data_IF_996719400221
#
_entry.id   IF_996719400221
#
_cell.length_a   1.000
_cell.length_b   1.000
_cell.length_c   1.000
_cell.angle_alpha   90.00
_cell.angle_beta   90.00
_cell.angle_gamma   90.00
#
_symmetry.space_group_name_H-M   'P 1'
#
loop_
_entity.id
_entity.type
_entity.pdbx_description
1 polymer ?
#
# COMPACT_ATOMS: atom_id res chain seq x y z
N UNK A 1 1.87 -8.37 -9.17
CA UNK A 1 0.10 -8.95 -9.58
C UNK A 1 0.24 -8.12 -11.02
N UNK A 2 0.21 -8.51 -11.95
CA UNK A 2 -0.03 -7.79 -13.06
C UNK A 2 -1.05 -7.18 -13.80
N UNK A 3 -0.92 -5.95 -14.46
CA UNK A 3 -1.74 -5.30 -15.61
C UNK A 3 -2.06 -6.92 -16.47
N UNK A 4 -3.07 -7.17 -16.80
CA UNK A 4 -3.42 -8.17 -17.77
C UNK A 4 -2.68 -7.43 -19.36
N UNK A 5 -3.65 -6.32 -19.88
CA UNK A 5 -3.46 -5.91 -20.48
C UNK A 5 -3.25 -4.62 -20.42
N UNK A 6 -1.91 -4.31 -21.38
CA UNK A 6 -1.65 -3.08 -22.45
C UNK A 6 -1.62 -2.78 -22.73
N UNK A 7 -2.22 -1.59 -23.74
CA UNK A 7 -2.60 -1.08 -24.76
C UNK A 7 -2.05 0.53 -25.39
N UNK A 8 -1.40 0.67 -26.35
CA UNK A 8 -1.53 1.91 -27.03
C UNK A 8 -2.72 2.18 -27.86
N UNK A 9 -3.58 2.99 -27.15
CA UNK A 9 -4.77 3.10 -28.07
C UNK A 9 -4.70 4.39 -29.11
N UNK A 10 -3.82 5.57 -28.79
CA UNK A 10 -3.59 6.57 -29.56
C UNK A 10 -1.70 6.83 -29.50
N UNK A 11 -1.57 7.09 -30.66
CA UNK A 11 0.23 7.65 -30.55
C UNK A 11 0.10 8.94 -31.64
N UNK A 12 0.53 10.03 -31.84
CA UNK A 12 0.88 11.40 -32.28
C UNK A 12 2.25 11.92 -31.98
N UNK A 13 2.83 11.97 -33.54
CA UNK A 13 4.19 12.51 -33.20
C UNK A 13 3.84 14.25 -33.29
N UNK A 14 4.30 14.54 -32.47
CA UNK A 14 4.16 16.00 -32.20
C UNK A 14 5.36 17.48 -32.71
N UNK A 15 6.16 16.60 -33.54
CA UNK A 15 7.42 17.56 -33.49
C UNK A 15 8.76 17.60 -32.98
N UNK A 16 8.16 17.75 -31.26
CA UNK A 16 9.16 17.69 -30.19
C UNK A 16 8.71 16.18 -29.23
N UNK A 17 8.25 14.91 -30.19
CA UNK A 17 8.29 13.67 -29.58
C UNK A 17 6.75 13.39 -29.61
N UNK A 18 6.63 12.13 -29.02
CA UNK A 18 5.32 11.54 -29.19
C UNK A 18 3.90 11.86 -28.12
N UNK A 19 2.98 11.96 -28.36
CA UNK A 19 2.18 11.55 -27.05
C UNK A 19 1.01 10.17 -27.37
N UNK A 20 0.95 10.13 -26.65
CA UNK A 20 0.44 8.22 -26.07
C UNK A 20 -0.52 8.25 -25.48
N UNK A 21 -1.63 7.61 -26.01
CA UNK A 21 -2.30 7.08 -24.63
C UNK A 21 -2.30 5.49 -25.09
N UNK A 22 -2.37 5.58 -22.99
CA UNK A 22 -2.46 4.02 -23.15
C UNK A 22 -3.17 3.31 -22.32
N UNK A 23 -3.63 2.27 -22.27
CA UNK A 23 -4.78 1.72 -21.65
C UNK A 23 -4.33 0.53 -20.32
N UNK A 24 -4.61 0.51 -19.51
CA UNK A 24 -4.12 -0.54 -18.32
C UNK A 24 -5.63 -1.60 -17.43
N UNK A 25 -4.97 -2.51 -18.31
CA UNK A 25 -6.48 -3.56 -17.66
C UNK A 25 -6.14 -4.61 -16.28
N UNK A 26 -6.84 -4.34 -14.83
CA UNK A 26 -6.35 -4.89 -14.26
C UNK A 26 -7.63 -6.13 -13.52
N UNK A 27 -7.05 -7.29 -12.62
CA UNK A 27 -7.39 -8.17 -12.80
C UNK A 27 -9.03 -8.36 -12.08
N UNK A 28 -9.28 -6.96 -11.15
CA UNK A 28 -10.77 -6.79 -11.11
C UNK A 28 -11.15 -6.31 -11.90
N UNK A 29 -11.15 -6.19 -13.46
CA UNK A 29 -11.63 -5.14 -14.86
C UNK A 29 -11.57 -4.12 -14.76
N UNK A 30 -11.14 -3.48 -13.44
CA UNK A 30 -10.80 -1.36 -13.77
C UNK A 30 -10.05 -1.59 -14.68
N UNK A 31 -10.08 -0.71 -15.23
CA UNK A 31 -9.73 -0.09 -16.79
C UNK A 31 -8.98 1.67 -15.96
N UNK A 32 -7.71 1.94 -16.71
CA UNK A 32 -7.31 2.70 -16.23
C UNK A 32 -6.31 3.73 -17.53
N UNK A 33 -6.67 3.98 -17.95
CA UNK A 33 -6.21 5.41 -19.16
C UNK A 33 -5.61 6.31 -18.98
N UNK A 34 -4.56 6.99 -19.40
CA UNK A 34 -3.20 7.78 -19.00
C UNK A 34 -2.95 8.50 -20.06
N UNK A 35 -2.58 9.59 -20.39
CA UNK A 35 -2.62 10.32 -21.37
C UNK A 35 -0.81 11.21 -21.14
N UNK A 36 0.18 10.81 -21.77
CA UNK A 36 1.54 10.74 -21.76
C UNK A 36 2.12 11.39 -22.89
N UNK A 37 3.39 12.30 -22.30
CA UNK A 37 4.57 12.43 -23.79
C UNK A 37 4.85 11.27 -23.31
N UNK A 38 5.60 10.45 -25.08
CA UNK A 38 6.43 9.34 -24.73
C UNK A 38 7.72 9.73 -25.06
N UNK A 39 8.71 8.51 -24.78
CA UNK A 39 9.69 8.80 -25.06
C UNK A 39 10.04 9.40 -26.00
N UNK A 40 11.91 10.22 -26.88
CA UNK A 40 12.40 9.98 -27.60
C UNK A 40 12.26 8.85 -28.34
N UNK A 41 13.17 8.55 -29.52
CA UNK A 41 13.27 7.58 -30.23
C UNK A 41 14.60 6.29 -29.59
N UNK A 42 14.00 5.29 -29.24
CA UNK A 42 15.10 4.48 -28.62
C UNK A 42 15.12 4.58 -27.02
N UNK A 43 14.34 4.66 -26.21
CA UNK A 43 13.69 4.68 -24.80
C UNK A 43 12.08 4.13 -24.47
N UNK A 44 11.26 3.93 -25.61
CA UNK A 44 10.34 3.49 -25.43
C UNK A 44 9.54 2.53 -24.58
N UNK A 45 10.35 1.19 -24.51
CA UNK A 45 10.21 0.38 -23.49
C UNK A 45 10.50 0.14 -22.36
N UNK A 46 11.67 1.28 -22.10
CA UNK A 46 11.91 1.86 -20.44
C UNK A 46 10.69 2.77 -20.23
N UNK A 47 10.40 3.49 -20.70
CA UNK A 47 9.41 4.18 -20.62
C UNK A 47 7.91 4.01 -20.25
N UNK A 48 7.48 3.30 -20.85
CA UNK A 48 6.64 1.96 -20.95
C UNK A 48 6.14 1.18 -19.77
N UNK A 49 7.04 0.47 -19.04
CA UNK A 49 7.13 0.13 -17.73
C UNK A 49 7.59 1.30 -16.77
N UNK A 50 8.33 1.92 -16.75
CA UNK A 50 8.11 3.46 -15.67
C UNK A 50 6.48 3.64 -15.93
N UNK A 51 5.57 3.82 -16.77
CA UNK A 51 4.19 4.34 -16.23
C UNK A 51 3.54 2.89 -16.29
N UNK A 52 3.67 1.83 -16.54
CA UNK A 52 2.68 1.00 -16.00
C UNK A 52 3.83 0.61 -14.73
N UNK A 53 4.17 1.07 -14.25
CA UNK A 53 5.25 0.75 -12.20
C UNK A 53 4.24 1.47 -11.87
N UNK A 54 4.42 2.78 -12.31
CA UNK A 54 3.47 3.48 -11.49
C UNK A 54 2.25 3.63 -11.48
N UNK A 55 1.33 3.30 -12.78
CA UNK A 55 0.04 3.08 -12.68
C UNK A 55 -0.32 1.50 -11.70
N UNK A 56 0.52 0.95 -11.47
CA UNK A 56 0.50 -0.55 -10.68
C UNK A 56 0.31 0.15 -9.46
N UNK A 57 1.64 0.96 -8.91
CA UNK A 57 1.85 1.38 -7.80
C UNK A 57 0.76 2.20 -7.11
N UNK A 58 -0.15 2.95 -7.90
CA UNK A 58 -0.88 3.76 -8.01
C UNK A 58 -2.37 2.84 -7.39
N UNK A 59 -3.11 2.01 -8.48
CA UNK A 59 -3.81 0.80 -7.97
C UNK A 59 -4.03 0.08 -6.59
N UNK A 60 -2.18 -0.49 -6.44
CA UNK A 60 -2.37 -1.12 -5.29
C UNK A 60 -2.48 -0.36 -4.27
N UNK A 61 -2.24 1.06 -4.35
CA UNK A 61 -2.38 2.01 -3.30
C UNK A 61 -3.60 2.22 -2.54
N UNK A 62 -4.37 2.35 -4.00
CA UNK A 62 -6.11 2.75 -3.78
C UNK A 62 -6.63 1.57 -3.14
N UNK A 63 -6.58 0.56 -3.52
CA UNK A 63 -7.09 -0.91 -3.08
C UNK A 63 -6.54 -0.95 -1.10
N UNK A 64 -5.21 -0.87 -0.99
CA UNK A 64 -5.27 -0.74 0.09
C UNK A 64 -6.09 0.43 1.08
N UNK A 65 -6.07 1.36 0.24
CA UNK A 65 -6.70 2.69 1.28
C UNK A 65 -7.91 2.28 1.31
N UNK A 66 -9.03 1.26 0.04
CA UNK A 66 -10.18 0.67 0.41
C UNK A 66 -10.64 -0.05 1.19
N UNK A 67 -9.33 -0.89 1.50
CA UNK A 67 -9.22 -2.30 2.31
C UNK A 67 -9.18 -1.86 4.04
N UNK A 68 -8.35 -0.64 4.27
CA UNK A 68 -8.33 -0.02 5.48
C UNK A 68 -9.80 0.64 5.41
N UNK A 69 -10.30 1.59 5.05
CA UNK A 69 -11.35 2.70 5.03
C UNK A 69 -12.68 1.37 5.11
N UNK A 70 -12.46 0.17 5.03
CA UNK A 70 -13.68 -0.95 5.30
C UNK A 70 -13.06 -1.69 6.42
N UNK A 71 -12.30 -1.36 6.95
CA UNK A 71 -12.34 -2.24 8.63
C UNK A 71 -11.63 -3.21 7.91
N UNK A 72 -11.14 -3.88 6.87
CA UNK A 72 -10.57 -5.01 6.34
C UNK A 72 -9.48 -5.61 6.63
N UNK A 73 -8.85 -6.86 7.02
CA UNK A 73 -7.60 -6.94 6.58
C UNK A 73 -7.80 -8.47 5.81
N UNK A 74 -8.04 -8.46 4.89
CA UNK A 74 -8.53 -9.76 3.86
C UNK A 74 -8.30 -8.46 2.03
N UNK A 75 -7.36 -9.31 1.30
CA UNK A 75 -6.54 -8.39 0.55
C UNK A 75 -7.45 -8.63 -0.85
N UNK A 76 -7.56 -7.84 -1.60
CA UNK A 76 -8.56 -7.96 -2.71
C UNK A 76 -7.56 -8.45 -4.14
N UNK A 77 -8.30 -8.80 -5.12
CA UNK A 77 -6.97 -10.17 -6.17
C UNK A 77 -6.11 -8.97 -6.67
N UNK A 78 -5.57 -8.24 -6.44
CA UNK A 78 -4.58 -7.02 -6.93
C UNK A 78 -3.78 -6.88 -5.87
N UNK A 79 -4.00 -7.21 -4.52
CA UNK A 79 -3.20 -6.45 -3.46
C UNK A 79 -2.64 -8.21 -2.35
N UNK A 80 -1.41 -8.08 -2.05
CA UNK A 80 -0.72 -9.55 -1.10
C UNK A 80 -1.46 -9.38 0.62
N UNK A 81 -1.81 -10.45 1.12
CA UNK A 81 -1.38 -10.42 2.40
C UNK A 81 -0.40 -9.76 3.30
N UNK A 82 1.02 -9.40 2.73
CA UNK A 82 1.49 -8.85 3.42
C UNK A 82 1.37 -7.61 2.66
N UNK A 83 1.49 -6.95 1.89
CA UNK A 83 0.62 -5.59 1.22
C UNK A 83 -0.37 -4.80 2.65
N UNK A 84 -1.30 -5.70 2.61
CA UNK A 84 -2.44 -5.33 3.58
C UNK A 84 -1.83 -5.27 4.77
N UNK A 85 -1.06 -6.82 5.40
CA UNK A 85 -0.58 -6.21 7.16
C UNK A 85 0.67 -4.66 6.85
N UNK A 86 1.27 -4.49 6.36
CA UNK A 86 2.22 -3.43 6.01
C UNK A 86 1.47 -2.25 6.17
N UNK A 87 0.29 -1.83 5.70
CA UNK A 87 -0.36 -0.55 5.50
C UNK A 87 -0.76 -0.51 6.47
N UNK A 88 -1.68 -1.60 7.19
CA UNK A 88 -1.99 -1.22 8.74
C UNK A 88 -1.15 -0.89 9.44
N UNK A 89 0.05 -1.57 9.61
CA UNK A 89 1.09 -1.42 10.65
C UNK A 89 1.82 -0.07 10.33
N UNK A 90 2.08 0.38 9.18
CA UNK A 90 2.59 1.87 8.49
C UNK A 90 1.27 3.15 9.41
N UNK A 91 -0.15 2.56 8.88
CA UNK A 91 -0.71 3.76 9.36
C UNK A 91 -1.09 3.98 10.60
N UNK A 92 -0.89 2.78 11.66
CA UNK A 92 -0.91 2.70 12.48
C UNK A 92 0.67 3.22 13.46
N UNK A 93 1.36 2.88 13.00
CA UNK A 93 3.11 3.59 13.39
C UNK A 93 2.87 5.00 13.25
N UNK A 94 2.45 5.53 12.05
CA UNK A 94 2.93 6.79 11.96
C UNK A 94 2.11 7.69 12.43
N UNK A 95 0.96 7.13 13.30
CA UNK A 95 -0.33 7.58 13.17
C UNK A 95 0.13 8.70 15.06
N UNK A 96 0.21 9.93 15.34
CA UNK A 96 0.33 10.63 16.56
C UNK A 96 -0.98 10.54 17.87
N UNK A 97 -1.53 10.05 17.02
CA UNK A 97 -3.50 9.82 18.06
C UNK A 97 -3.05 7.95 18.46
N UNK A 98 -2.82 8.00 20.00
CA UNK A 98 -2.72 6.76 20.42
C UNK A 98 -3.96 5.73 20.12
N UNK A 99 -5.33 6.32 20.18
CA UNK A 99 -6.34 5.05 20.17
C UNK A 99 -5.92 5.00 18.97
N UNK A 100 -5.78 5.65 17.68
CA UNK A 100 -6.22 5.43 16.23
C UNK A 100 -4.88 4.33 16.16
N UNK A 101 -3.47 4.91 16.66
CA UNK A 101 -2.51 3.77 16.61
C UNK A 101 -2.79 2.48 16.79
N UNK A 102 -3.22 2.28 18.08
CA UNK A 102 -3.22 1.26 18.89
C UNK A 102 -4.50 0.22 18.10
N UNK A 103 -6.10 1.01 17.56
CA UNK A 103 -6.68 0.39 16.55
C UNK A 103 -6.17 -0.36 15.30
N UNK A 104 -5.31 0.49 14.84
CA UNK A 104 -4.97 0.08 13.03
C UNK A 104 -3.41 -1.11 13.48
N UNK A 105 -3.26 -1.17 14.17
CA UNK A 105 -2.13 -2.26 14.87
C UNK A 105 -2.72 -3.30 15.41
N UNK A 106 -3.72 -3.13 16.25
CA UNK A 106 -4.02 -3.91 16.91
C UNK A 106 -4.49 -5.29 15.74
N UNK A 107 -4.98 -4.64 14.51
CA UNK A 107 -5.55 -5.76 13.63
C UNK A 107 -5.03 -6.56 13.12
N UNK A 108 -3.27 -6.58 12.80
CA UNK A 108 -2.67 -7.02 11.97
C UNK A 108 -1.19 -7.91 12.57
N UNK A 109 -1.05 -6.93 13.93
CA UNK A 109 0.27 -7.10 14.93
C UNK A 109 0.46 -8.04 15.28
N UNK A 110 -0.51 -8.85 16.10
CA UNK A 110 -1.02 -10.39 16.53
C UNK A 110 -0.35 -11.24 15.95
N UNK A 111 -1.54 -11.02 14.52
CA UNK A 111 -1.20 -12.26 13.24
C UNK A 111 0.10 -12.30 13.11
N UNK A 112 1.08 -10.91 12.59
CA UNK A 112 2.27 -11.16 12.42
C UNK A 112 3.48 -11.67 12.85
N UNK A 113 2.98 -11.45 14.33
CA UNK A 113 4.16 -11.79 15.25
C UNK A 113 3.70 -13.39 15.48
N UNK A 114 2.53 -13.69 15.24
CA UNK A 114 2.34 -15.38 15.33
C UNK A 114 2.94 -16.10 14.20
N UNK A 115 3.50 -15.68 13.03
CA UNK A 115 4.12 -15.95 12.13
C UNK A 115 5.67 -16.61 12.61
N UNK A 116 6.06 -16.09 13.64
CA UNK A 116 7.11 -16.86 14.41
C UNK A 116 8.65 -15.78 13.43
N UNK A 117 8.44 -15.36 12.82
CA UNK A 117 9.34 -14.73 12.22
C UNK A 117 10.55 -13.55 12.57
N UNK A 118 11.19 -13.26 12.39
CA UNK A 118 12.42 -12.41 12.77
C UNK A 118 12.47 -11.31 12.04
N UNK A 119 12.98 -10.16 12.60
CA UNK A 119 12.51 -8.81 12.27
C UNK A 119 13.14 -8.53 10.63
N UNK A 120 14.45 -9.04 10.39
CA UNK A 120 14.94 -9.23 8.94
C UNK A 120 13.99 -10.01 7.96
N UNK A 121 13.30 -11.01 8.43
CA UNK A 121 12.57 -11.77 8.06
C UNK A 121 11.20 -10.87 7.05
N UNK A 122 10.88 -10.41 8.19
CA UNK A 122 9.96 -9.45 8.42
C UNK A 122 9.96 -8.18 7.25
N UNK A 123 11.36 -7.25 7.44
CA UNK A 123 11.40 -6.41 6.70
C UNK A 123 11.85 -7.14 5.19
N UNK A 124 12.10 -8.11 4.90
CA UNK A 124 12.17 -8.68 3.42
C UNK A 124 11.05 -9.24 2.82
N UNK A 125 10.00 -9.40 3.63
CA UNK A 125 8.78 -9.62 3.41
C UNK A 125 8.00 -8.37 2.94
N UNK A 126 8.08 -7.17 3.57
CA UNK A 126 7.63 -6.08 4.06
C UNK A 126 8.21 -5.07 2.86
N UNK A 127 9.67 -5.45 2.27
CA UNK A 127 10.29 -4.47 1.49
C UNK A 127 10.44 -3.35 2.80
N UNK A 128 11.04 -3.31 3.67
CA UNK A 128 11.38 -1.96 4.84
C UNK A 128 12.62 -2.45 5.51
N UNK A 129 13.62 -1.48 5.72
CA UNK A 129 14.43 -1.49 6.50
C UNK A 129 13.83 -2.15 8.00
N UNK A 130 15.19 -2.87 8.50
CA UNK A 130 15.08 -3.66 9.87
C UNK A 130 14.47 -2.94 10.67
N UNK A 131 15.36 -1.51 11.08
CA UNK A 131 15.00 -0.37 12.05
C UNK A 131 13.64 -0.38 11.72
N UNK A 132 12.82 0.34 10.80
CA UNK A 132 11.15 0.73 11.02
C UNK A 132 10.36 -0.59 11.34
N UNK A 133 10.74 -1.63 10.82
CA UNK A 133 10.11 -2.87 11.63
C UNK A 133 10.23 -3.17 12.75
N UNK A 134 11.61 -2.75 13.38
CA UNK A 134 11.46 -2.93 15.06
C UNK A 134 10.65 -1.64 15.69
N UNK A 135 10.42 -0.47 15.03
CA UNK A 135 10.07 0.45 15.77
C UNK A 135 8.65 0.64 15.87
N UNK A 136 7.87 -0.29 14.38
CA UNK A 136 6.91 -0.52 14.30
C UNK A 136 6.29 -1.39 14.88
N UNK A 137 6.90 -2.66 15.58
CA UNK A 137 6.66 -3.45 16.70
C UNK A 137 6.91 -3.14 18.02
N UNK A 138 8.48 -2.70 18.39
CA UNK A 138 8.29 -1.77 19.36
C UNK A 138 6.87 -0.71 20.21
N UNK A 139 6.29 -0.14 19.05
CA UNK A 139 5.50 0.91 19.21
C UNK A 139 4.08 -0.01 19.69
N UNK A 140 4.17 -1.30 18.67
CA UNK A 140 2.50 -2.21 19.31
C UNK A 140 2.88 -2.64 20.58
N UNK A 141 4.28 -3.18 20.97
CA UNK A 141 4.18 -3.82 22.49
C UNK A 141 4.24 -2.56 23.30
N UNK A 142 4.56 -1.52 23.09
CA UNK A 142 4.22 -0.41 24.31
C UNK A 142 2.75 -0.20 24.36
N UNK A 143 2.01 0.08 23.34
CA UNK A 143 0.59 0.47 23.37
C UNK A 143 0.05 -0.71 23.76
N UNK A 144 -0.21 -1.94 23.14
CA UNK A 144 -0.59 -3.18 23.97
C UNK A 144 -0.17 -3.36 25.55
N UNK A 145 0.73 -3.39 25.90
CA UNK A 145 0.77 -3.05 27.22
C UNK A 145 -0.01 -1.92 27.75
N UNK A 146 0.05 -0.93 27.19
CA UNK A 146 -1.09 -0.19 27.94
C UNK A 146 -2.49 0.39 27.67
N UNK A 147 -2.72 -0.91 27.09
CA UNK A 147 -4.15 -0.64 26.37
C UNK A 147 -5.12 -0.36 26.97
N UNK A 148 -5.32 -0.64 28.44
CA UNK A 148 -6.71 -0.27 29.42
C UNK A 148 -6.99 1.00 29.51
N UNK A 149 -5.63 1.25 29.43
CA UNK A 149 -5.16 3.03 29.99
C UNK A 149 -6.17 3.21 28.31
N UNK A 150 -5.76 3.17 27.18
CA UNK A 150 -6.12 4.16 25.61
C UNK A 150 -7.64 3.88 26.06
N UNK A 151 -8.04 2.37 25.90
CA UNK A 151 -9.69 2.46 25.80
C UNK A 151 -10.43 2.72 26.78
N UNK A 152 -9.72 2.78 28.13
CA UNK A 152 -10.05 4.07 28.79
C UNK A 152 -10.19 5.41 28.17
N UNK A 153 -9.34 5.84 27.84
CA UNK A 153 -9.35 7.07 27.43
C UNK A 153 -10.12 7.13 26.18
N UNK A 154 -10.28 6.50 24.99
CA UNK A 154 -11.20 6.04 24.47
C UNK A 154 -12.67 6.28 24.90
N UNK A 155 -13.18 5.79 26.04
CA UNK A 155 -14.61 5.59 26.62
C UNK A 155 -14.85 7.05 26.70
N UNK A 156 -13.93 7.55 27.66
CA UNK A 156 -14.08 8.82 27.93
C UNK A 156 -14.35 10.14 26.89
N UNK A 157 -13.37 9.90 25.72
CA UNK A 157 -13.14 11.02 24.54
C UNK A 157 -14.81 10.76 23.98
N UNK A 158 -15.21 9.39 23.92
CA UNK A 158 -16.52 9.34 22.95
C UNK A 158 -18.21 9.32 23.87
N UNK A 159 -18.16 9.18 25.28
CA UNK A 159 -18.73 9.54 25.89
C UNK A 159 -18.91 10.96 26.40
N UNK A 160 -18.60 11.91 25.87
CA UNK A 160 -18.54 13.46 26.06
C UNK A 160 -19.12 14.06 25.02
#
# INVERSE_FOLDING_TARGET
MPIIIRRILENTFLGTGYRVVLEYVFNDGTIITIKCRGAEEGDAESFLASKESQVLSNKISQDLDTIVLNDSDIPTEDTTQAQVWKEWLTRGHNSKDPIYAYEHLSKVAQTVLDLGLTNQQLADQFGEPVEVITAVLNKWEYLNTNKDAILSYKTIKEGM
#
